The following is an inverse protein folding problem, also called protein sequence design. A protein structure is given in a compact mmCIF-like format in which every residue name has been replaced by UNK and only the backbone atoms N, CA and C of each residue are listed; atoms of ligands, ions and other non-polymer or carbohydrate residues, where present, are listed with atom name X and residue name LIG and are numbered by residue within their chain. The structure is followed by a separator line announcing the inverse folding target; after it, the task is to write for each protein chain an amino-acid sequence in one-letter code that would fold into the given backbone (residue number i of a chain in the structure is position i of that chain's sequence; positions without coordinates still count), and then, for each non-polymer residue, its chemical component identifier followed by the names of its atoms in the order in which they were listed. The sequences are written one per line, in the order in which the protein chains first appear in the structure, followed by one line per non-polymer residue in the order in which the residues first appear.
data_IF_173856336053
#
_entry.id   IF_173856336053
#
_cell.length_a   1.000
_cell.length_b   1.000
_cell.length_c   1.000
_cell.angle_alpha   90.00
_cell.angle_beta   90.00
_cell.angle_gamma   90.00
#
_symmetry.space_group_name_H-M   'P 1'
#
loop_
_entity.id
_entity.type
_entity.pdbx_description
1 polymer ?
#
# COMPACT_ATOMS: atom_id res chain seq x y z
N UNK A 1 18.61 -22.15 22.55
CA UNK A 1 17.79 -21.26 22.19
C UNK A 1 18.20 -20.14 21.54
N UNK A 2 18.45 -20.22 20.00
CA UNK A 2 19.56 -18.98 19.54
C UNK A 2 18.18 -17.72 19.41
N UNK A 3 18.61 -16.77 19.67
CA UNK A 3 17.76 -15.76 19.36
C UNK A 3 17.65 -15.76 17.62
N UNK A 4 16.39 -15.90 17.22
CA UNK A 4 16.18 -15.87 15.96
C UNK A 4 16.41 -14.62 15.39
N UNK A 5 17.41 -13.92 14.52
CA UNK A 5 18.02 -12.92 14.18
C UNK A 5 16.70 -12.41 12.94
N UNK A 6 16.11 -11.23 13.68
CA UNK A 6 15.14 -10.60 12.98
C UNK A 6 15.33 -10.68 11.35
N UNK A 7 16.66 -10.60 10.95
CA UNK A 7 17.09 -10.83 9.33
C UNK A 7 16.34 -12.00 8.67
N UNK A 8 15.81 -12.76 9.11
CA UNK A 8 15.26 -14.31 8.70
C UNK A 8 13.64 -14.22 8.41
N UNK A 9 12.93 -13.54 8.47
CA UNK A 9 11.52 -13.07 7.95
C UNK A 9 11.45 -12.86 6.43
N UNK A 10 11.64 -14.20 5.96
CA UNK A 10 11.27 -13.61 4.57
C UNK A 10 10.16 -12.94 4.15
N UNK A 11 9.84 -11.91 3.27
CA UNK A 11 8.84 -11.23 2.57
C UNK A 11 7.84 -12.17 2.60
N UNK A 12 6.63 -12.09 3.05
CA UNK A 12 5.32 -12.56 2.37
C UNK A 12 5.55 -12.89 1.14
N UNK A 13 5.18 -13.69 0.49
CA UNK A 13 5.03 -13.45 -1.24
C UNK A 13 3.71 -12.53 -1.76
N UNK A 14 2.86 -12.68 -1.18
CA UNK A 14 2.07 -11.39 -1.33
C UNK A 14 1.98 -10.04 -1.01
N UNK A 15 3.12 -9.86 -0.25
CA UNK A 15 3.59 -8.52 0.33
C UNK A 15 4.37 -8.02 -0.93
N UNK A 16 5.28 -8.90 -1.60
CA UNK A 16 6.06 -8.46 -2.08
C UNK A 16 5.61 -8.49 -4.11
N UNK A 17 4.51 -8.98 -4.14
CA UNK A 17 3.15 -8.56 -5.45
C UNK A 17 3.07 -7.76 -5.21
N UNK A 18 2.42 -6.98 -4.10
CA UNK A 18 1.46 -5.93 -3.64
C UNK A 18 2.74 -4.63 -3.99
N UNK A 19 3.86 -4.72 -3.77
CA UNK A 19 4.50 -3.97 -3.93
C UNK A 19 5.48 -3.65 -5.36
N UNK A 20 5.88 -4.69 -5.87
CA UNK A 20 5.74 -4.51 -7.39
C UNK A 20 4.46 -3.83 -8.01
N UNK A 21 3.54 -4.77 -7.91
CA UNK A 21 2.16 -4.05 -8.65
C UNK A 21 2.25 -2.51 -8.41
N UNK A 22 2.45 -2.20 -7.20
CA UNK A 22 2.34 -0.77 -6.76
C UNK A 22 3.67 0.42 -7.69
N UNK A 23 4.59 -0.33 -7.45
CA UNK A 23 6.01 0.37 -8.05
C UNK A 23 5.38 0.10 -9.67
N UNK A 24 5.39 -0.97 -10.33
CA UNK A 24 4.87 -0.94 -11.69
C UNK A 24 3.63 -0.59 -12.57
N UNK A 25 2.98 0.10 -11.40
CA UNK A 25 1.43 0.95 -11.61
C UNK A 25 1.52 2.05 -12.63
N UNK A 26 2.17 2.80 -13.14
CA UNK A 26 2.92 3.69 -14.09
C UNK A 26 2.84 3.03 -15.38
N UNK A 27 3.73 1.93 -15.49
CA UNK A 27 3.64 1.09 -16.78
C UNK A 27 2.50 0.75 -16.88
N UNK A 28 1.48 -0.11 -15.77
CA UNK A 28 0.59 -1.08 -15.91
C UNK A 28 -0.36 0.48 -16.63
N UNK A 29 -0.43 1.67 -16.43
CA UNK A 29 -1.69 2.68 -16.26
C UNK A 29 -1.46 2.88 -17.90
N UNK A 30 -0.14 3.45 -18.28
CA UNK A 30 0.15 3.13 -19.59
C UNK A 30 -0.36 1.99 -20.51
N UNK A 31 0.25 1.08 -20.49
CA UNK A 31 -0.15 0.04 -21.27
C UNK A 31 -2.08 -0.38 -21.22
N UNK A 32 -2.46 -0.03 -20.18
CA UNK A 32 -4.07 0.29 -20.57
C UNK A 32 -4.47 1.61 -21.21
N UNK A 33 -3.77 2.44 -21.36
CA UNK A 33 -4.09 3.65 -22.14
C UNK A 33 -3.86 3.54 -23.83
N UNK A 34 -2.84 2.03 -23.75
CA UNK A 34 -2.37 1.86 -24.93
C UNK A 34 -3.40 1.07 -25.78
N UNK A 35 -3.79 -0.10 -25.13
CA UNK A 35 -4.42 -1.31 -25.70
C UNK A 35 -6.08 -0.75 -25.27
N UNK A 36 -6.63 0.17 -24.73
CA UNK A 36 -7.54 0.75 -24.84
C UNK A 36 -8.46 -0.20 -23.60
N UNK A 37 -7.81 -0.69 -22.78
CA UNK A 37 -8.54 -2.29 -21.72
C UNK A 37 -9.04 -1.91 -20.67
N UNK A 38 -10.76 -1.75 -21.16
CA UNK A 38 -11.43 -1.04 -20.08
C UNK A 38 -11.68 -2.52 -19.02
N UNK A 39 -11.38 -3.32 -19.01
CA UNK A 39 -11.54 -4.55 -18.02
C UNK A 39 -11.15 -4.11 -16.42
N UNK A 40 -10.36 -2.88 -16.05
CA UNK A 40 -10.26 -2.62 -14.94
C UNK A 40 -10.35 -1.44 -14.49
N UNK A 41 -10.84 -1.09 -15.90
CA UNK A 41 -11.19 0.74 -15.64
C UNK A 41 -9.62 1.32 -15.43
N UNK A 42 -8.57 0.93 -15.66
CA UNK A 42 -7.12 1.15 -15.06
C UNK A 42 -6.91 2.32 -16.36
N UNK A 43 -7.05 2.35 -17.63
CA UNK A 43 -7.54 3.38 -18.54
C UNK A 43 -8.01 4.42 -18.72
N UNK A 44 -8.62 4.82 -17.13
CA UNK A 44 -9.29 6.22 -17.70
C UNK A 44 -8.58 7.16 -18.24
N UNK A 45 -8.70 8.13 -18.63
CA UNK A 45 -8.07 9.45 -19.23
C UNK A 45 -8.35 10.30 -18.42
N UNK A 46 -8.69 10.29 -17.28
CA UNK A 46 -8.81 11.36 -16.29
C UNK A 46 -7.85 12.13 -15.79
N UNK A 47 -7.45 13.11 -15.43
CA UNK A 47 -5.93 13.77 -14.72
C UNK A 47 -5.79 12.92 -13.82
N UNK A 48 -6.98 12.72 -13.19
CA UNK A 48 -6.82 12.73 -11.27
C UNK A 48 -6.01 11.13 -10.98
N UNK A 49 -6.77 10.23 -12.32
CA UNK A 49 -6.30 8.64 -12.55
C UNK A 49 -4.70 8.57 -12.91
N UNK A 50 -4.37 9.20 -13.56
CA UNK A 50 -2.96 9.72 -14.16
C UNK A 50 -2.41 10.05 -12.42
N UNK A 51 -2.81 11.23 -12.23
CA UNK A 51 -1.68 11.88 -10.56
C UNK A 51 -1.57 10.70 -9.67
N UNK A 52 -2.69 9.70 -9.60
CA UNK A 52 -2.93 8.46 -8.84
C UNK A 52 -1.59 7.06 -8.92
N UNK A 53 -1.74 6.97 -10.07
CA UNK A 53 -1.03 5.62 -10.83
C UNK A 53 0.51 6.09 -11.09
N UNK A 54 0.84 7.66 -11.37
CA UNK A 54 2.26 8.22 -11.40
C UNK A 54 2.89 8.15 -10.58
N UNK A 55 1.88 9.08 -9.21
CA UNK A 55 2.53 9.35 -7.91
C UNK A 55 2.52 9.07 -6.86
N UNK A 56 0.92 8.91 -6.81
CA UNK A 56 1.17 8.07 -5.31
C UNK A 56 1.07 6.73 -4.89
N UNK A 57 1.00 5.81 -5.92
CA UNK A 57 0.96 4.40 -5.63
C UNK A 57 2.27 4.21 -5.65
N UNK A 58 3.22 4.51 -6.98
CA UNK A 58 4.68 4.38 -6.81
C UNK A 58 5.27 4.74 -5.31
N UNK A 59 4.88 5.94 -4.66
CA UNK A 59 5.63 6.38 -3.59
C UNK A 59 4.96 5.28 -2.27
N UNK A 60 3.52 5.04 -2.26
CA UNK A 60 2.91 4.04 -1.72
C UNK A 60 3.94 2.49 -1.73
N UNK A 61 4.51 2.08 -2.98
CA UNK A 61 5.20 0.93 -3.39
C UNK A 61 6.42 1.22 -2.34
N UNK A 62 7.01 2.30 -2.60
CA UNK A 62 8.45 2.76 -2.26
C UNK A 62 8.22 2.91 -0.57
N UNK A 63 7.27 2.80 -0.10
CA UNK A 63 7.76 3.31 1.46
C UNK A 63 7.32 1.66 1.82
N UNK A 64 6.36 0.68 1.16
CA UNK A 64 6.61 -0.93 1.54
C UNK A 64 7.64 -1.26 1.09
N UNK A 65 8.51 -0.97 0.24
CA UNK A 65 10.05 -1.61 -0.10
C UNK A 65 10.80 -1.73 0.94
N UNK A 66 10.73 0.09 1.04
CA UNK A 66 11.92 0.39 2.39
C UNK A 66 11.03 0.14 3.93
N UNK A 67 10.88 -0.97 4.08
CA UNK A 67 9.93 -1.29 5.41
C UNK A 67 9.62 -0.28 6.17
N UNK A 68 8.81 1.30 5.77
CA UNK A 68 8.98 2.07 6.51
C UNK A 68 7.77 1.93 7.45
N UNK A 69 7.71 2.57 8.85
CA UNK A 69 6.85 3.02 9.37
C UNK A 69 5.36 3.13 9.32
N UNK A 70 5.12 4.34 8.59
CA UNK A 70 3.95 4.39 7.81
C UNK A 70 3.43 3.74 7.07
N UNK A 71 3.96 2.57 6.16
CA UNK A 71 3.83 1.94 5.10
C UNK A 71 2.32 1.38 5.04
N UNK A 72 2.21 0.60 6.14
CA UNK A 72 0.99 0.18 6.26
C UNK A 72 -0.16 1.15 6.20
N UNK A 73 -0.01 1.98 6.98
CA UNK A 73 -0.79 3.05 7.21
C UNK A 73 -1.32 3.66 5.51
N UNK A 74 -0.16 4.22 4.94
CA UNK A 74 -0.31 4.70 3.55
C UNK A 74 -0.97 3.53 2.75
N UNK A 75 -0.62 2.21 2.49
CA UNK A 75 -1.59 1.06 2.00
C UNK A 75 -2.84 1.03 2.55
N UNK A 76 -3.40 1.18 3.77
CA UNK A 76 -4.72 1.35 3.66
C UNK A 76 -6.07 2.50 3.13
N UNK A 77 -4.35 3.27 3.24
CA UNK A 77 -5.68 4.88 3.04
C UNK A 77 -5.68 5.16 1.59
N UNK A 78 -4.52 4.44 0.61
CA UNK A 78 -4.68 4.17 -0.83
C UNK A 78 -5.29 2.92 -0.99
N UNK A 79 -5.77 1.40 -0.57
CA UNK A 79 -6.57 0.35 -0.99
C UNK A 79 -8.31 1.42 -0.47
N UNK A 80 -8.52 2.26 0.41
CA UNK A 80 -9.60 2.21 1.32
C UNK A 80 -9.80 3.60 -0.33
N UNK A 81 -9.39 4.31 -0.81
CA UNK A 81 -9.01 5.18 -1.69
C UNK A 81 -9.93 4.46 -3.23
N UNK A 82 -9.27 3.47 -3.47
CA UNK A 82 -9.51 2.72 -4.68
C UNK A 82 -11.13 2.09 -4.73
N UNK A 83 -11.15 1.69 -3.04
CA UNK A 83 -12.99 1.21 -3.21
C UNK A 83 -13.35 1.89 -3.20
N UNK A 84 -13.43 3.49 -2.63
CA UNK A 84 -14.36 4.21 -3.34
C UNK A 84 -14.50 5.01 -4.50
N UNK A 85 -13.36 4.64 -5.05
CA UNK A 85 -12.95 5.17 -6.63
C UNK A 85 -13.85 3.91 -7.63
N UNK A 86 -13.76 2.64 -6.70
CA UNK A 86 -14.43 1.53 -7.96
C UNK A 86 -15.99 1.50 -7.63
N UNK A 87 -16.67 2.13 -6.33
CA UNK A 87 -17.83 2.55 -5.93
C UNK A 87 -18.28 3.66 -7.12
N UNK A 88 -17.84 4.22 -7.20
CA UNK A 88 -18.19 5.79 -8.21
C UNK A 88 -17.78 5.49 -9.38
N UNK A 89 -16.92 4.05 -10.25
CA UNK A 89 -17.26 4.22 -11.30
C UNK A 89 -17.89 2.82 -11.96
N UNK A 90 -18.53 1.83 -10.77
CA UNK A 90 -19.42 1.07 -11.15
C UNK A 90 -18.43 -0.45 -11.65
N UNK A 91 -17.18 -0.20 -11.01
CA UNK A 91 -15.98 -1.05 -11.22
C UNK A 91 -16.29 -2.37 -10.16
N UNK A 92 -16.65 -2.80 -9.89
CA UNK A 92 -16.82 -4.47 -8.95
C UNK A 92 -15.61 -5.15 -8.73
N UNK A 93 -14.64 -5.06 -10.20
CA UNK A 93 -13.39 -6.14 -9.88
C UNK A 93 -12.70 -5.40 -9.16
N UNK A 94 -12.19 -4.22 -9.29
CA UNK A 94 -11.32 -3.38 -8.39
C UNK A 94 -11.61 -3.26 -7.00
N UNK A 95 -12.70 -3.12 -6.99
CA UNK A 95 -13.21 -3.08 -5.35
C UNK A 95 -13.25 -3.92 -4.82
N UNK A 96 -12.99 -5.30 -5.20
CA UNK A 96 -13.30 -6.35 -4.71
C UNK A 96 -11.70 -6.83 -4.43
N UNK A 97 -10.83 -6.76 -5.29
CA UNK A 97 -9.73 -6.56 -5.44
C UNK A 97 -8.94 -6.44 -4.00
N UNK A 98 -8.74 -4.46 -4.10
CA UNK A 98 -8.87 -3.49 -3.06
C UNK A 98 -9.07 -3.92 -1.94
N UNK A 99 -10.68 -4.53 -1.39
CA UNK A 99 -11.27 -5.03 -0.14
C UNK A 99 -10.25 -6.21 0.16
N UNK A 100 -10.03 -7.86 -0.85
CA UNK A 100 -9.17 -8.62 -0.64
C UNK A 100 -7.70 -8.42 -0.08
N UNK A 101 -7.50 -7.24 -0.60
CA UNK A 101 -5.69 -6.97 -0.21
C UNK A 101 -5.78 -6.31 1.07
N UNK A 102 -6.72 -5.59 1.42
CA UNK A 102 -7.34 -4.73 2.52
C UNK A 102 -7.41 -6.55 3.87
N UNK A 103 -8.29 -7.14 3.68
CA UNK A 103 -7.99 -8.67 4.39
C UNK A 103 -7.22 -9.44 4.40
N UNK A 104 -6.21 -9.37 3.45
CA UNK A 104 -4.86 -10.24 3.33
C UNK A 104 -4.03 -9.54 4.00
N UNK A 105 -3.92 -8.03 4.45
CA UNK A 105 -2.81 -7.21 5.15
C UNK A 105 -3.01 -7.54 6.39
N UNK A 106 -3.99 -7.92 6.94
CA UNK A 106 -5.05 -8.11 8.25
C UNK A 106 -4.43 -9.73 8.94
N UNK A 107 -4.00 -10.67 7.80
CA UNK A 107 -3.29 -12.15 8.24
C UNK A 107 -1.86 -11.67 9.13
N UNK A 108 -1.63 -12.40 9.98
CA UNK A 108 -0.93 -12.36 10.87
C UNK A 108 0.69 -12.60 9.93
N UNK A 109 1.09 -13.51 9.00
CA UNK A 109 2.26 -13.19 8.15
C UNK A 109 2.58 -11.78 7.90
N UNK A 110 1.42 -11.09 7.03
CA UNK A 110 1.95 -9.24 6.95
C UNK A 110 2.18 -8.63 7.87
N UNK A 111 1.55 -9.07 9.39
CA UNK A 111 1.83 -8.34 10.71
C UNK A 111 2.70 -8.13 11.11
N UNK A 112 3.39 -9.57 11.16
CA UNK A 112 4.54 -9.59 11.49
C UNK A 112 5.49 -8.86 11.10
N UNK A 113 5.36 -8.76 9.43
CA UNK A 113 6.37 -7.90 8.68
C UNK A 113 6.66 -6.28 8.54
N UNK A 114 5.64 -5.72 9.13
CA UNK A 114 4.79 -4.29 9.23
C UNK A 114 4.23 -4.06 10.67
N UNK A 115 4.75 -4.00 11.23
CA UNK A 115 4.02 -3.98 12.99
C UNK A 115 3.37 -2.85 12.59
N UNK A 116 2.51 -2.80 13.24
CA UNK A 116 1.70 -1.17 13.19
C UNK A 116 2.35 -0.42 14.23
N UNK A 117 2.17 0.75 13.82
CA UNK A 117 2.84 2.09 14.80
C UNK A 117 2.15 1.86 16.07
N UNK A 118 2.94 1.44 17.35
CA UNK A 118 2.68 1.67 18.88
C UNK A 118 2.56 3.14 19.33
N UNK A 119 1.12 3.41 19.73
CA UNK A 119 0.85 4.54 19.94
C UNK A 119 1.55 4.96 21.04
N UNK A 120 2.17 3.95 22.21
CA UNK A 120 2.82 4.39 23.33
C UNK A 120 4.30 4.75 22.63
N UNK A 121 4.82 4.41 21.72
CA UNK A 121 6.11 4.69 21.76
C UNK A 121 6.12 6.19 20.52
N UNK A 122 4.57 6.16 20.08
CA UNK A 122 5.16 7.90 19.59
C UNK A 122 5.00 8.83 20.62
N UNK A 123 4.03 8.38 21.74
CA UNK A 123 3.64 9.20 23.07
C UNK A 123 5.21 9.37 23.39
N UNK A 124 6.14 8.61 23.90
CA UNK A 124 7.22 8.52 24.54
C UNK A 124 8.03 9.50 23.93
N UNK A 125 8.06 9.46 22.53
CA UNK A 125 8.95 10.40 21.86
C UNK A 125 8.72 11.63 21.53
N UNK A 126 7.23 11.97 22.19
CA UNK A 126 7.16 13.32 22.26
C UNK A 126 7.10 13.71 23.43
N UNK A 127 6.98 13.04 24.46
CA UNK A 127 7.20 13.15 25.83
C UNK A 127 8.92 13.95 25.75
N UNK A 128 9.80 12.50 25.50
CA UNK A 128 10.93 12.86 25.36
C UNK A 128 11.98 14.50 24.54
N UNK A 129 10.88 15.16 23.82
CA UNK A 129 11.14 15.74 23.02
C UNK A 129 10.89 17.53 23.57
N UNK A 130 10.63 17.51 25.04
CA UNK A 130 9.87 18.49 25.20
C UNK A 130 11.37 19.17 26.11
N UNK A 131 11.91 20.05 25.60
CA UNK A 131 13.57 20.81 26.57
C UNK A 131 12.50 20.76 27.69
N UNK A 132 13.02 20.67 28.86
CA UNK A 132 12.78 20.82 30.52
C UNK A 132 13.70 22.47 30.53
N UNK A 133 12.74 23.68 30.16
CA UNK A 133 13.29 25.19 30.56
C UNK A 133 13.24 24.98 31.64
#
# INVERSE_FOLDING_TARGET
MEPETADDVRRPTGLWLLTVVLLASPVIHLLALSFDTHWLNFGSRRPWDAFVYFLIAPVVGALMLRRHERARFSVYVFLSCEILRAARIHSWPLGLLAAATILYLQLPAPRRFHPSVDPRRVMARLRLGRPTS
#
